data_IF_690644808655
#
_entry.id   IF_690644808655
#
_cell.length_a   1.000
_cell.length_b   1.000
_cell.length_c   1.000
_cell.angle_alpha   90.00
_cell.angle_beta   90.00
_cell.angle_gamma   90.00
#
_symmetry.space_group_name_H-M   'P 1'
#
loop_
_entity.id
_entity.type
_entity.pdbx_description
1 polymer ?
#
# COMPACT_ATOMS: atom_id res chain seq x y z
N UNK A 1 17.92 8.09 -1.66
CA UNK A 1 18.28 7.55 -0.07
C UNK A 1 18.41 5.81 -0.03
N UNK A 2 20.08 5.88 0.03
CA UNK A 2 20.64 4.53 0.19
C UNK A 2 20.00 4.17 1.38
N UNK A 3 19.56 2.14 0.77
CA UNK A 3 19.42 1.73 1.92
C UNK A 3 19.71 2.13 3.52
N UNK A 4 19.02 1.92 4.95
CA UNK A 4 20.13 2.28 6.35
C UNK A 4 20.99 1.11 6.32
N UNK A 5 22.34 1.44 6.65
CA UNK A 5 23.21 0.33 6.64
C UNK A 5 23.53 -0.97 7.83
N UNK A 6 22.54 -0.98 8.50
CA UNK A 6 22.02 -1.86 9.35
C UNK A 6 20.58 -1.84 9.70
N UNK A 7 19.64 -2.78 9.26
CA UNK A 7 18.21 -3.15 9.41
C UNK A 7 18.27 -3.93 10.45
N UNK A 8 17.48 -4.08 11.80
CA UNK A 8 17.25 -4.62 12.93
C UNK A 8 16.39 -5.36 13.01
N UNK A 9 16.18 -6.94 13.44
CA UNK A 9 15.37 -7.77 13.15
C UNK A 9 14.86 -8.18 14.65
N UNK A 10 13.56 -8.62 15.26
CA UNK A 10 12.52 -8.75 16.15
C UNK A 10 11.79 -10.14 15.81
N UNK A 11 11.92 -10.73 17.14
CA UNK A 11 11.07 -11.53 17.39
C UNK A 11 9.85 -11.65 18.32
N UNK A 12 8.85 -10.82 18.11
CA UNK A 12 7.91 -10.35 19.13
C UNK A 12 6.27 -10.49 18.66
N UNK A 13 5.48 -10.86 19.57
CA UNK A 13 4.59 -11.02 19.12
C UNK A 13 3.32 -9.56 19.49
N UNK A 14 3.78 -8.06 19.62
CA UNK A 14 3.71 -7.11 19.95
C UNK A 14 4.77 -5.69 19.66
N UNK A 15 4.49 -5.40 19.00
CA UNK A 15 5.29 -3.21 19.18
C UNK A 15 4.41 -2.21 19.42
N UNK A 16 5.16 -1.37 20.19
CA UNK A 16 4.46 -0.23 20.80
C UNK A 16 3.52 -0.84 21.47
N UNK A 17 3.14 -1.78 22.11
CA UNK A 17 1.79 -2.53 22.58
C UNK A 17 0.86 -2.82 21.62
N UNK A 18 1.01 -2.93 20.25
CA UNK A 18 0.03 -3.29 19.13
C UNK A 18 0.48 -5.12 19.21
N UNK A 19 -0.35 -5.46 18.75
CA UNK A 19 -0.20 -7.32 17.95
C UNK A 19 0.41 -6.65 16.77
N UNK A 20 1.39 -7.83 16.26
CA UNK A 20 2.41 -7.59 15.04
C UNK A 20 1.41 -9.20 14.63
N UNK A 21 1.29 -9.03 12.82
CA UNK A 21 0.73 -10.44 12.50
C UNK A 21 1.55 -11.75 12.78
N UNK A 22 0.49 -12.87 12.30
CA UNK A 22 1.32 -13.94 12.72
C UNK A 22 1.63 -14.87 11.40
N UNK A 23 2.43 -15.50 11.21
CA UNK A 23 2.38 -16.57 10.17
C UNK A 23 1.69 -17.86 10.09
N UNK A 24 1.70 -19.04 9.31
CA UNK A 24 0.85 -20.04 9.08
C UNK A 24 1.03 -20.83 10.63
N UNK A 25 0.14 -21.57 10.80
CA UNK A 25 0.48 -21.92 12.42
C UNK A 25 0.22 -21.26 13.98
N UNK A 26 -0.14 -20.22 13.53
CA UNK A 26 -0.06 -18.51 14.31
C UNK A 26 1.35 -18.53 14.86
N UNK A 27 2.38 -18.62 14.24
CA UNK A 27 3.45 -18.84 14.53
C UNK A 27 4.18 -17.21 14.33
N UNK A 28 4.57 -16.65 15.83
CA UNK A 28 5.63 -14.92 15.52
C UNK A 28 6.66 -15.38 14.36
N UNK A 29 6.54 -14.04 13.49
CA UNK A 29 7.22 -13.91 12.79
C UNK A 29 8.35 -12.66 13.43
N UNK A 30 10.05 -13.24 12.33
CA UNK A 30 10.87 -12.24 12.65
C UNK A 30 10.50 -11.25 11.42
N UNK A 31 10.86 -9.84 11.97
CA UNK A 31 10.30 -8.80 11.58
C UNK A 31 11.49 -7.46 11.41
N UNK A 32 11.80 -6.85 10.35
CA UNK A 32 12.49 -5.82 10.98
C UNK A 32 11.67 -4.74 11.52
N UNK A 33 12.67 -4.04 12.36
CA UNK A 33 12.02 -3.32 13.46
C UNK A 33 12.19 -1.67 13.15
N UNK A 34 12.65 -1.14 11.94
CA UNK A 34 12.64 -0.14 11.35
C UNK A 34 11.51 -0.03 10.29
N UNK A 35 10.77 -0.99 9.66
CA UNK A 35 9.85 -1.17 8.86
C UNK A 35 8.50 -1.28 9.53
N UNK A 36 8.60 -1.44 10.86
CA UNK A 36 7.32 -1.26 11.67
C UNK A 36 7.17 0.19 12.28
N UNK A 37 8.47 0.65 12.49
CA UNK A 37 8.56 2.24 13.14
C UNK A 37 8.18 3.25 11.77
N UNK A 38 8.49 2.95 10.41
CA UNK A 38 8.09 3.27 9.63
C UNK A 38 6.35 2.90 9.18
N UNK A 39 6.16 1.92 9.33
CA UNK A 39 4.66 1.72 9.19
C UNK A 39 3.27 2.70 10.00
N UNK A 40 4.14 2.67 11.70
CA UNK A 40 3.57 4.06 12.50
C UNK A 40 3.70 5.24 12.23
N UNK A 41 4.83 5.86 11.71
CA UNK A 41 4.74 7.30 11.11
C UNK A 41 4.05 7.09 9.78
N UNK A 42 4.13 6.33 9.11
CA UNK A 42 2.98 6.47 8.02
C UNK A 42 1.50 6.75 8.32
N UNK A 43 1.23 5.72 9.18
CA UNK A 43 -0.05 6.11 9.65
C UNK A 43 -0.30 7.16 10.20
N UNK A 44 0.47 7.74 11.55
CA UNK A 44 -0.05 8.76 11.89
C UNK A 44 0.18 9.84 10.98
N UNK A 45 1.13 9.83 9.95
CA UNK A 45 1.02 11.34 9.57
C UNK A 45 -0.02 10.82 8.13
N UNK A 46 -0.98 9.94 7.96
CA UNK A 46 -1.81 9.75 7.22
C UNK A 46 -3.41 10.52 8.10
N UNK A 47 -3.17 9.81 9.00
CA UNK A 47 -4.39 11.02 10.00
C UNK A 47 -4.22 11.98 10.40
N UNK A 48 -3.12 12.52 10.50
CA UNK A 48 -2.79 14.01 10.50
C UNK A 48 -2.95 15.18 9.33
N UNK A 49 -3.02 14.24 8.13
CA UNK A 49 -3.47 15.01 6.57
C UNK A 49 -4.66 14.73 6.83
N UNK A 50 -5.38 13.76 6.58
CA UNK A 50 -6.69 13.59 6.80
C UNK A 50 -7.47 12.88 8.32
N UNK A 51 -8.09 13.65 8.99
CA UNK A 51 -8.81 12.84 9.83
C UNK A 51 -9.60 11.50 9.88
N UNK A 52 -10.21 11.26 8.59
CA UNK A 52 -10.77 10.33 8.50
C UNK A 52 -10.29 10.16 6.86
N UNK A 53 -9.17 9.13 7.22
CA UNK A 53 -8.56 8.36 6.27
C UNK A 53 -9.12 6.71 5.67
N UNK A 54 -8.91 6.73 4.56
CA UNK A 54 -9.40 5.49 4.03
C UNK A 54 -8.03 4.59 3.25
N UNK A 55 -8.13 3.77 4.26
CA UNK A 55 -6.88 2.44 3.94
C UNK A 55 -7.02 1.38 3.20
N UNK A 56 -6.58 1.52 1.86
CA UNK A 56 -6.67 0.07 0.98
C UNK A 56 -5.11 -0.54 0.72
N UNK A 57 -5.51 -1.75 1.21
CA UNK A 57 -4.24 -2.40 0.64
C UNK A 57 -4.14 -3.46 -0.55
N UNK A 58 -3.68 -3.53 -1.45
CA UNK A 58 -3.49 -3.99 -2.73
C UNK A 58 -2.14 -4.88 -3.12
N UNK A 59 -2.06 -5.89 -3.35
CA UNK A 59 -0.52 -6.97 -3.73
C UNK A 59 -0.78 -6.99 -5.49
N UNK A 60 0.34 -6.19 -5.85
CA UNK A 60 0.56 -6.01 -7.10
C UNK A 60 1.55 -6.83 -7.89
N UNK A 61 1.32 -7.43 -8.64
CA UNK A 61 2.05 -8.74 -9.66
C UNK A 61 2.29 -8.15 -11.03
N UNK A 62 3.65 -9.03 -11.41
CA UNK A 62 3.83 -8.63 -12.87
C UNK A 62 3.10 -10.03 -13.60
N UNK A 63 2.97 -9.90 -14.62
CA UNK A 63 3.10 -10.87 -15.99
C UNK A 63 3.28 -12.48 -15.61
N UNK A 64 2.94 -13.38 -15.33
CA UNK A 64 4.43 -14.63 -15.32
C UNK A 64 4.79 -14.95 -16.34
N UNK A 65 4.40 -15.09 -17.65
CA UNK A 65 5.23 -15.13 -18.58
C UNK A 65 6.71 -14.90 -19.38
N UNK A 66 6.90 -13.81 -18.46
CA UNK A 66 8.80 -13.13 -18.62
C UNK A 66 8.86 -12.59 -17.30
N UNK A 67 10.41 -12.55 -17.67
CA UNK A 67 10.83 -11.71 -16.42
C UNK A 67 11.09 -10.07 -16.80
N UNK A 68 10.00 -9.52 -15.90
CA UNK A 68 10.10 -8.11 -15.58
C UNK A 68 11.54 -7.45 -14.77
N UNK A 69 12.24 -6.73 -15.92
CA UNK A 69 13.14 -5.74 -15.22
C UNK A 69 12.57 -4.26 -15.39
N UNK A 70 11.62 -4.09 -14.54
CA UNK A 70 10.94 -2.43 -14.94
C UNK A 70 11.98 -1.48 -13.50
N UNK A 71 12.43 -0.71 -14.36
CA UNK A 71 13.53 0.11 -13.13
C UNK A 71 12.29 1.37 -12.66
N UNK A 72 12.22 1.41 -11.08
CA UNK A 72 11.47 2.57 -10.11
C UNK A 72 9.89 2.44 -10.77
N UNK A 73 9.68 1.11 -10.77
CA UNK A 73 8.45 0.72 -11.51
C UNK A 73 7.63 0.87 -9.89
N UNK A 74 7.63 1.13 -8.90
CA UNK A 74 7.10 1.85 -7.63
C UNK A 74 6.50 3.67 -7.82
N UNK A 75 7.70 4.18 -8.09
CA UNK A 75 7.73 5.34 -8.24
C UNK A 75 6.57 5.54 -9.69
N UNK A 76 7.04 5.09 -10.85
CA UNK A 76 5.79 5.31 -12.04
C UNK A 76 4.40 4.75 -11.47
N UNK A 77 4.55 3.63 -10.66
CA UNK A 77 3.16 3.37 -10.28
C UNK A 77 2.72 4.67 -9.30
N UNK A 78 2.61 4.54 -8.31
CA UNK A 78 2.86 6.31 -7.09
C UNK A 78 2.38 7.51 -8.21
N UNK A 79 3.75 7.70 -8.99
CA UNK A 79 3.14 8.37 -9.82
C UNK A 79 1.67 8.90 -10.53
N UNK A 80 1.60 8.01 -11.36
CA UNK A 80 0.25 7.59 -12.23
C UNK A 80 -0.71 7.63 -11.57
N UNK A 81 -0.85 6.76 -10.06
CA UNK A 81 -1.91 7.12 -9.33
C UNK A 81 -2.43 7.93 -9.07
N UNK A 82 -1.26 9.47 -8.45
CA UNK A 82 -1.68 10.26 -7.89
C UNK A 82 -2.01 11.10 -8.87
N UNK A 83 -1.39 11.36 -10.19
CA UNK A 83 -2.16 12.15 -11.14
C UNK A 83 -3.39 11.71 -11.52
N UNK A 84 -4.08 10.66 -11.53
CA UNK A 84 -5.16 9.86 -12.05
C UNK A 84 -5.82 10.30 -10.96
N UNK A 85 -5.63 10.61 -9.41
CA UNK A 85 -6.52 11.14 -8.85
C UNK A 85 -6.65 12.78 -8.67
N UNK A 86 -5.68 13.31 -8.97
CA UNK A 86 -5.20 15.01 -8.93
C UNK A 86 -6.50 15.22 -10.13
N UNK A 87 -6.28 14.48 -11.39
CA UNK A 87 -7.46 14.46 -12.66
C UNK A 87 -8.77 14.81 -12.58
N UNK A 88 -9.24 13.48 -11.67
CA UNK A 88 -10.47 13.31 -11.28
C UNK A 88 -10.96 14.52 -10.44
N UNK A 89 -10.26 14.69 -9.16
CA UNK A 89 -10.68 15.89 -8.11
C UNK A 89 -11.12 17.18 -9.15
N UNK A 90 -10.20 17.80 -9.42
CA UNK A 90 -10.15 18.64 -11.04
C UNK A 90 -11.71 18.82 -11.89
N UNK A 91 -11.59 17.22 -12.33
CA UNK A 91 -12.80 16.77 -13.23
C UNK A 91 -14.24 17.22 -12.08
N UNK A 92 -14.04 16.40 -10.96
CA UNK A 92 -15.45 16.89 -10.38
C UNK A 92 -15.32 18.44 -9.93
N UNK A 93 -14.83 19.25 -9.66
CA UNK A 93 -14.83 20.42 -9.31
C UNK A 93 -15.36 20.90 -10.65
N UNK A 94 -15.07 20.80 -11.85
CA UNK A 94 -15.29 21.12 -13.15
C UNK A 94 -16.50 20.95 -13.05
N UNK A 95 -17.26 19.92 -12.98
CA UNK A 95 -18.72 19.75 -13.09
C UNK A 95 -19.59 20.09 -11.51
N UNK A 96 -18.93 21.42 -10.73
CA UNK A 96 -19.63 22.03 -9.99
C UNK A 96 -19.73 21.16 -8.51
N UNK A 97 -19.13 20.26 -8.79
CA UNK A 97 -19.07 19.37 -6.97
C UNK A 97 -17.91 19.71 -5.92
N UNK A 98 -18.32 19.76 -4.81
CA UNK A 98 -17.04 20.30 -3.71
C UNK A 98 -16.75 18.99 -3.63
N UNK A 99 -15.55 19.07 -3.78
CA UNK A 99 -14.64 18.04 -3.57
C UNK A 99 -13.35 18.91 -2.90
N UNK A 100 -12.91 17.81 -1.71
CA UNK A 100 -11.66 17.76 -0.94
C UNK A 100 -10.35 17.62 -1.71
N UNK A 101 -9.18 17.86 -1.36
CA UNK A 101 -7.77 17.34 -1.88
C UNK A 101 -7.55 16.20 -1.39
N UNK A 102 -6.70 15.15 -1.93
CA UNK A 102 -6.63 13.39 -1.65
C UNK A 102 -5.25 13.36 -2.01
N UNK A 103 -4.18 13.95 -1.01
CA UNK A 103 -2.73 13.62 -1.06
C UNK A 103 -3.01 12.01 -0.93
N UNK A 104 -1.72 11.17 -1.97
CA UNK A 104 -2.05 10.04 -1.41
C UNK A 104 -0.69 9.44 -0.17
N UNK A 105 -0.73 8.77 0.76
CA UNK A 105 0.17 8.16 1.55
C UNK A 105 0.12 6.85 1.34
N UNK A 106 1.36 6.30 1.72
CA UNK A 106 1.45 5.12 1.16
C UNK A 106 3.00 4.04 2.15
N UNK A 107 2.61 2.74 1.57
CA UNK A 107 4.03 2.21 2.25
C UNK A 107 4.12 0.97 0.56
N UNK A 108 5.20 0.06 0.60
CA UNK A 108 5.20 -0.74 0.04
C UNK A 108 6.09 -1.89 0.29
N UNK A 109 6.32 -2.94 -0.06
CA UNK A 109 6.67 -4.13 0.36
C UNK A 109 7.52 -4.89 -0.51
N UNK A 110 8.66 -5.56 -1.18
CA UNK A 110 8.52 -6.27 -2.08
C UNK A 110 9.19 -7.92 -1.68
N UNK A 111 8.45 -8.75 -2.36
CA UNK A 111 8.56 -9.75 -1.87
C UNK A 111 8.91 -11.06 -3.19
N UNK A 112 9.49 -12.14 -3.13
CA UNK A 112 9.86 -12.57 -4.13
C UNK A 112 9.67 -14.55 -3.63
N UNK A 113 9.00 -15.27 -3.59
CA UNK A 113 8.98 -16.57 -2.96
C UNK A 113 8.69 -17.33 -4.02
N UNK A 114 9.84 -17.23 -4.76
CA UNK A 114 10.19 -18.30 -6.08
C UNK A 114 9.30 -18.36 -7.21
N UNK A 115 9.13 -16.91 -7.47
CA UNK A 115 8.46 -16.62 -8.56
C UNK A 115 9.42 -15.84 -9.48
N UNK A 116 9.09 -15.77 -11.04
CA UNK A 116 9.60 -15.13 -12.01
C UNK A 116 10.10 -13.66 -11.61
N UNK A 117 9.11 -13.04 -11.42
CA UNK A 117 8.86 -11.62 -10.78
C UNK A 117 8.45 -11.71 -9.74
N UNK A 118 9.09 -10.40 -8.78
CA UNK A 118 8.32 -9.85 -7.65
C UNK A 118 7.05 -9.39 -7.44
N UNK A 119 6.95 -9.70 -6.09
CA UNK A 119 5.64 -9.14 -5.58
C UNK A 119 5.36 -7.56 -5.14
N UNK A 120 4.99 -6.73 -5.04
CA UNK A 120 4.70 -5.80 -4.62
C UNK A 120 3.32 -5.93 -3.39
N UNK A 121 3.51 -5.97 -1.96
CA UNK A 121 2.34 -5.52 -0.94
C UNK A 121 2.72 -3.87 -0.94
N UNK A 122 1.17 -3.20 -1.48
CA UNK A 122 1.26 -1.80 -1.23
C UNK A 122 -0.05 -1.30 -0.27
N UNK A 123 0.06 -0.43 0.69
CA UNK A 123 -1.01 0.27 1.71
C UNK A 123 -1.22 1.61 1.04
N UNK A 124 -1.95 1.94 0.48
CA UNK A 124 -2.58 3.17 0.55
C UNK A 124 -3.49 4.00 1.04
N UNK A 125 -3.17 5.43 1.10
CA UNK A 125 -3.87 6.11 2.36
C UNK A 125 -4.50 7.03 2.03
N UNK A 126 -5.89 7.74 1.81
CA UNK A 126 -6.67 8.26 1.07
C UNK A 126 -7.53 9.32 1.90
N UNK A 127 -7.77 10.59 1.65
CA UNK A 127 -8.65 11.37 2.59
C UNK A 127 -10.30 10.16 1.71
N UNK A 128 -10.76 9.85 3.45
CA UNK A 128 -11.92 8.63 3.23
C UNK A 128 -13.49 9.82 2.56
N UNK A 129 -13.30 11.20 2.60
CA UNK A 129 -14.74 11.74 2.53
C UNK A 129 -14.31 12.47 0.78
N UNK A 130 -13.25 11.94 0.16
CA UNK A 130 -12.99 12.04 -1.19
C UNK A 130 -13.01 10.59 -1.79
N UNK A 131 -12.80 9.40 -1.26
CA UNK A 131 -12.37 8.28 -1.55
C UNK A 131 -12.58 7.16 -0.69
N UNK A 132 -14.25 6.88 -0.06
CA UNK A 132 -14.40 5.51 1.12
C UNK A 132 -14.19 4.67 0.83
N UNK A 133 -14.51 4.42 -1.14
CA UNK A 133 -14.91 3.14 -1.33
C UNK A 133 -14.09 2.48 -2.32
N UNK A 134 -14.00 1.91 -2.64
CA UNK A 134 -12.54 1.24 -4.47
C UNK A 134 -13.73 1.02 -5.44
N UNK A 135 -14.77 0.92 -5.26
CA UNK A 135 -15.61 0.44 -6.20
C UNK A 135 -15.67 -0.81 -6.96
N UNK A 136 -16.12 -1.02 -8.23
CA UNK A 136 -15.85 -2.30 -8.78
C UNK A 136 -15.19 -2.13 -9.94
N UNK A 137 -13.73 -3.37 -10.27
CA UNK A 137 -13.29 -3.34 -11.27
C UNK A 137 -13.96 -3.48 -12.37
N UNK A 138 -15.28 -3.33 -12.70
CA UNK A 138 -16.32 -3.57 -13.97
C UNK A 138 -16.55 -2.20 -14.61
N UNK A 139 -16.35 -0.84 -13.33
CA UNK A 139 -16.81 0.23 -13.72
C UNK A 139 -15.32 1.29 -14.11
N UNK A 140 -15.00 2.04 -14.83
CA UNK A 140 -14.08 2.71 -15.02
C UNK A 140 -13.64 4.13 -14.53
N UNK A 141 -14.57 4.42 -13.46
CA UNK A 141 -14.81 5.19 -12.75
C UNK A 141 -14.86 5.41 -11.35
N UNK A 142 -13.57 4.24 -11.19
CA UNK A 142 -13.47 4.24 -9.61
C UNK A 142 -12.21 4.49 -9.08
N UNK A 143 -11.94 3.89 -7.56
CA UNK A 143 -10.10 3.85 -7.10
C UNK A 143 -10.04 2.40 -7.26
N UNK A 144 -10.37 0.95 -7.89
CA UNK A 144 -10.15 0.33 -7.98
C UNK A 144 -9.67 0.12 -9.37
N UNK A 145 -10.52 0.81 -10.52
CA UNK A 145 -10.15 1.11 -11.89
C UNK A 145 -8.66 1.86 -11.77
N UNK A 146 -8.73 3.06 -10.74
CA UNK A 146 -7.45 3.70 -11.19
C UNK A 146 -5.91 2.95 -10.61
N UNK A 147 -6.37 2.25 -9.99
CA UNK A 147 -5.08 1.27 -9.01
C UNK A 147 -4.75 0.35 -10.36
N UNK A 148 -6.11 0.22 -10.94
CA UNK A 148 -5.30 -1.13 -11.97
C UNK A 148 -4.80 -0.73 -13.18
N UNK A 149 -5.37 0.72 -13.50
CA UNK A 149 -4.52 1.33 -15.04
C UNK A 149 -3.34 1.82 -14.42
N UNK A 150 -3.20 2.16 -12.92
CA UNK A 150 -2.01 3.02 -12.67
C UNK A 150 -0.49 1.70 -12.76
N UNK A 151 -1.24 0.49 -12.20
CA UNK A 151 -0.34 -0.69 -12.44
C UNK A 151 -0.29 -0.83 -13.36
N UNK A 152 -0.76 -1.05 -14.49
CA UNK A 152 -1.23 -1.31 -16.23
C UNK A 152 0.71 -0.25 -16.38
N UNK A 153 0.28 0.67 -16.82
CA UNK A 153 0.58 2.17 -16.53
C UNK A 153 2.22 2.15 -16.54
N UNK A 154 2.32 1.45 -15.34
CA UNK A 154 3.83 1.04 -14.46
C UNK A 154 4.50 -0.13 -15.00
N UNK A 155 4.20 -0.60 -15.65
CA UNK A 155 4.63 -1.77 -16.36
C UNK A 155 4.83 -1.55 -17.92
N UNK A 156 4.25 -0.45 -18.50
CA UNK A 156 4.13 -0.75 -19.84
C UNK A 156 3.02 -1.14 -20.80
N UNK A 157 1.90 -1.61 -19.89
CA UNK A 157 0.75 -2.56 -20.43
C UNK A 157 -1.04 -1.77 -20.64
N UNK A 158 -1.04 -2.56 -21.46
CA UNK A 158 -2.64 -1.88 -22.05
C UNK A 158 -3.83 -2.63 -20.54
N UNK A 159 -4.42 -2.12 -20.52
CA UNK A 159 -5.94 -2.17 -19.26
C UNK A 159 -6.32 -3.48 -19.29
N UNK A 160 -6.78 -3.71 -20.54
CA UNK A 160 -7.04 -5.27 -20.88
C UNK A 160 -6.10 -6.32 -20.31
N UNK A 161 -4.70 -6.29 -20.88
CA UNK A 161 -3.92 -7.19 -20.42
C UNK A 161 -3.25 -7.00 -18.62
N UNK A 162 -3.63 -6.52 -17.82
CA UNK A 162 -3.90 -6.15 -16.53
C UNK A 162 -4.93 -7.11 -15.73
N UNK A 163 -5.55 -7.58 -16.58
CA UNK A 163 -6.41 -8.84 -15.68
C UNK A 163 -5.66 -9.33 -14.05
N UNK A 164 -6.11 -9.10 -13.35
CA UNK A 164 -5.78 -9.71 -11.56
C UNK A 164 -4.26 -9.19 -11.54
N UNK A 165 -3.36 -8.31 -12.16
CA UNK A 165 -2.20 -8.07 -11.57
C UNK A 165 -2.21 -6.82 -10.66
N UNK A 166 -3.43 -6.31 -10.36
CA UNK A 166 -3.78 -5.77 -9.13
C UNK A 166 -4.58 -6.23 -8.22
N UNK A 167 -4.68 -7.09 -6.91
CA UNK A 167 -5.22 -7.64 -6.49
C UNK A 167 -5.28 -7.06 -5.38
N UNK A 168 -6.71 -7.25 -4.86
CA UNK A 168 -7.65 -6.49 -3.55
C UNK A 168 -7.56 -7.84 -2.94
N UNK A 169 -6.58 -8.12 -1.89
CA UNK A 169 -6.89 -9.29 -0.65
C UNK A 169 -7.92 -9.09 -0.01
N UNK A 170 -8.90 -10.26 0.53
CA UNK A 170 -9.69 -10.02 2.07
C UNK A 170 -9.40 -9.28 2.80
N UNK A 171 -10.24 -8.70 3.10
CA UNK A 171 -10.29 -7.24 4.14
C UNK A 171 -9.40 -6.07 3.70
N UNK A 172 -9.06 -5.83 2.44
CA UNK A 172 -8.03 -4.61 1.89
C UNK A 172 -8.46 -3.10 2.24
N UNK A 173 -9.61 -2.99 2.86
CA UNK A 173 -10.19 -1.85 3.24
C UNK A 173 -10.42 -1.81 4.96
N UNK A 174 -9.84 -0.42 5.02
CA UNK A 174 -10.06 -0.19 6.86
C UNK A 174 -10.33 1.53 6.45
N UNK A 175 -11.48 1.92 7.71
CA UNK A 175 -11.28 3.12 7.76
C UNK A 175 -10.71 3.68 9.28
N UNK A 176 -10.06 4.87 9.73
CA UNK A 176 -9.48 5.54 10.08
C UNK A 176 -10.59 6.82 10.28
N UNK A 177 -11.18 6.63 11.23
CA UNK A 177 -12.00 7.88 11.90
C UNK A 177 -11.39 8.50 13.09
N UNK A 178 -10.62 9.77 13.23
CA UNK A 178 -9.77 10.03 14.64
C UNK A 178 -11.36 10.08 15.37
N UNK A 179 -11.94 10.48 15.37
CA UNK A 179 -13.28 11.03 15.99
C UNK A 179 -14.27 9.51 16.69
N UNK A 180 -13.81 8.63 15.84
CA UNK A 180 -14.76 7.63 16.31
C UNK A 180 -14.43 6.58 17.48
N UNK A 181 -15.20 6.03 18.29
CA UNK A 181 -14.61 5.49 19.39
C UNK A 181 -14.09 4.02 19.65
N UNK A 182 -14.10 3.71 18.30
CA UNK A 182 -13.55 2.30 18.33
C UNK A 182 -11.93 2.67 17.71
N UNK A 183 -11.68 4.17 17.49
CA UNK A 183 -10.11 4.74 16.52
C UNK A 183 -9.05 3.43 16.65
N UNK A 184 -8.55 3.45 18.19
CA UNK A 184 -7.75 2.53 19.04
C UNK A 184 -7.69 1.47 18.18
N UNK A 185 -8.96 0.89 18.61
CA UNK A 185 -8.92 -0.61 17.96
C UNK A 185 -8.92 -1.01 16.50
N UNK A 186 -9.23 -0.04 16.17
CA UNK A 186 -9.06 0.26 14.21
C UNK A 186 -7.42 0.36 13.68
N UNK A 187 -7.22 1.30 14.67
CA UNK A 187 -5.67 1.29 14.24
C UNK A 187 -4.78 0.42 14.46
N UNK A 188 -5.38 -0.48 15.87
CA UNK A 188 -4.34 -1.91 15.82
C UNK A 188 -4.44 -3.07 14.77
N UNK A 189 -5.52 -2.72 13.98
CA UNK A 189 -6.05 -3.79 13.45
C UNK A 189 -5.30 -3.28 12.07
N UNK A 190 -5.47 -2.26 11.52
CA UNK A 190 -4.30 -1.96 10.32
C UNK A 190 -2.95 -1.97 10.78
N UNK A 191 -2.41 -1.50 11.82
CA UNK A 191 -1.17 -1.82 12.13
C UNK A 191 -0.32 -3.07 12.30
N UNK A 192 -1.69 -4.07 12.57
CA UNK A 192 -1.12 -5.51 13.13
C UNK A 192 -1.08 -6.13 11.28
N UNK A 193 -2.20 -5.87 10.69
CA UNK A 193 -2.01 -6.06 9.16
C UNK A 193 -1.00 -5.77 8.49
N UNK A 194 -0.79 -4.16 8.39
CA UNK A 194 0.14 -3.86 7.94
C UNK A 194 1.55 -4.25 8.29
N UNK A 195 1.93 -4.81 9.49
CA UNK A 195 3.16 -5.20 10.23
C UNK A 195 3.70 -6.61 9.20
N UNK A 196 2.51 -7.12 8.64
CA UNK A 196 2.87 -8.21 7.34
C UNK A 196 4.33 -7.74 6.90
N UNK A 197 4.32 -6.31 5.88
CA UNK A 197 4.95 -5.92 5.38
C UNK A 197 6.79 -5.92 5.88
N UNK A 198 6.93 -5.71 6.80
CA UNK A 198 8.02 -5.80 7.72
C UNK A 198 8.48 -7.28 8.15
N UNK A 199 7.88 -8.38 7.63
CA UNK A 199 8.10 -9.72 8.11
C UNK A 199 9.85 -9.69 6.75
N UNK A 200 10.56 -10.63 7.39
CA UNK A 200 11.98 -11.08 6.74
C UNK A 200 11.71 -12.37 5.96
N UNK A 201 10.64 -13.04 6.14
CA UNK A 201 10.17 -13.84 4.90
C UNK A 201 10.21 -13.81 3.65
N UNK A 202 10.77 -13.79 2.76
CA UNK A 202 10.46 -14.33 1.18
C UNK A 202 10.73 -12.69 0.52
N UNK A 203 11.71 -11.64 1.43
CA UNK A 203 12.02 -10.36 0.65
C UNK A 203 13.47 -11.26 0.03
N UNK A 204 13.88 -10.29 -0.96
CA UNK A 204 14.95 -10.54 -1.73
C UNK A 204 16.13 -9.78 -0.87
N UNK A 205 17.60 -10.64 -0.54
CA UNK A 205 18.85 -9.92 -0.43
C UNK A 205 19.45 -10.30 -1.50
N UNK A 206 20.61 -8.92 -1.67
CA UNK A 206 21.48 -9.18 -2.59
C UNK A 206 21.76 -8.50 -3.49
N UNK A 207 20.54 -7.80 -3.88
CA UNK A 207 20.44 -7.36 -5.33
C UNK A 207 20.29 -6.04 -5.52
N UNK A 208 20.44 -5.16 -4.46
CA UNK A 208 20.77 -3.83 -4.13
C UNK A 208 19.39 -2.96 -4.70
N UNK A 209 18.33 -4.06 -4.41
CA UNK A 209 17.17 -3.27 -4.62
C UNK A 209 16.59 -2.65 -3.53
N UNK A 210 15.67 -2.03 -3.32
CA UNK A 210 14.83 -1.83 -2.22
C UNK A 210 13.85 -2.63 -1.70
N UNK A 211 13.20 -3.22 -0.74
CA UNK A 211 12.40 -4.20 -0.07
C UNK A 211 11.20 -3.41 0.42
N UNK A 212 11.19 -2.04 0.93
CA UNK A 212 10.28 -1.50 1.74
C UNK A 212 10.52 0.03 0.91
N UNK A 213 9.60 1.16 0.82
CA UNK A 213 9.32 2.25 0.92
C UNK A 213 8.03 2.99 1.05
N UNK A 214 8.04 4.22 1.00
CA UNK A 214 7.05 4.65 1.95
C UNK A 214 7.11 6.50 1.65
N UNK A 215 6.06 6.65 2.31
CA UNK A 215 5.37 8.07 2.09
C UNK A 215 5.54 8.95 3.80
N UNK A 216 6.11 9.91 3.52
CA UNK A 216 6.29 10.85 4.91
C UNK A 216 6.12 12.58 4.61
N UNK A 217 6.61 12.81 3.31
CA UNK A 217 6.49 14.14 2.78
C UNK A 217 5.56 14.35 2.49
#
# INVERSE_FOLDING_TARGET
MKQPKHLTTIVKSTYLGRELCKGKCNKTLEMFKEYLDRIDDVMDKAISDYPRTTVIRVDLKFPYSIKYDVDQVMKRFIGSLSSQIDADIKRRRKHGKRVADCKIRYLWARENKLSINDHYHVALFLNKDVYAYLGSLVNTDNLAYRIKRAWCSALDLDIDEGGGLAHFPDNCRYWLDRKANNFDDMFNQVFKRLSYFAKIDTKKSGDRRRNFGYSLR
#
